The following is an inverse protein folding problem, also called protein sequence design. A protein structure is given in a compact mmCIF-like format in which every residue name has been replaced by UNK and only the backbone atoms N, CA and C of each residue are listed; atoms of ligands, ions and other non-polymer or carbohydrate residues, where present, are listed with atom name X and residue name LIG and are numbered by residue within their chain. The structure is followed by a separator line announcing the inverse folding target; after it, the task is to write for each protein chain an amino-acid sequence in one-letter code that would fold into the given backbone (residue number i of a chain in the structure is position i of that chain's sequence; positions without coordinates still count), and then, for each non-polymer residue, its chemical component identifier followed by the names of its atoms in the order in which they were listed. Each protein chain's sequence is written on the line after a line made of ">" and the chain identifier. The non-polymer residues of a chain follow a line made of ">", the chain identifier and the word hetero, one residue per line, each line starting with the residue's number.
data_IF_220538952587
#
_entry.id   IF_220538952587
#
_cell.length_a   1.000
_cell.length_b   1.000
_cell.length_c   1.000
_cell.angle_alpha   90.00
_cell.angle_beta   90.00
_cell.angle_gamma   90.00
#
_symmetry.space_group_name_H-M   'P 1'
#
loop_
_entity.id
_entity.type
_entity.pdbx_description
1 polymer ?
#
# COMPACT_ATOMS: atom_id res chain seq x y z
N UNK A 1 21.29 -3.11 -14.94
CA UNK A 1 20.36 -2.25 -14.64
C UNK A 1 20.33 -1.74 -16.28
N UNK A 2 19.84 -1.95 -16.83
CA UNK A 2 18.79 -0.77 -18.30
C UNK A 2 19.28 -0.01 -18.07
N UNK A 3 19.76 1.68 -18.35
CA UNK A 3 19.26 2.96 -18.08
C UNK A 3 17.82 3.20 -18.85
N UNK A 4 16.97 3.80 -18.15
CA UNK A 4 15.92 3.88 -18.42
C UNK A 4 16.54 5.28 -19.18
N UNK A 5 15.59 5.42 -20.38
CA UNK A 5 16.46 6.51 -21.20
C UNK A 5 14.93 7.51 -21.41
N UNK A 6 14.92 8.57 -21.70
CA UNK A 6 14.20 9.84 -21.08
C UNK A 6 13.87 10.72 -22.31
N UNK A 7 12.94 10.34 -22.85
CA UNK A 7 12.83 11.65 -24.29
C UNK A 7 13.03 13.22 -23.61
N UNK A 8 13.17 14.20 -24.28
CA UNK A 8 13.40 15.42 -23.76
C UNK A 8 11.88 16.01 -23.05
N UNK A 9 10.34 15.89 -23.65
CA UNK A 9 9.86 16.13 -22.99
C UNK A 9 9.69 15.41 -21.39
N UNK A 10 9.78 13.75 -21.48
CA UNK A 10 9.84 13.12 -20.57
C UNK A 10 10.34 13.87 -18.95
N UNK A 11 12.17 14.57 -19.69
CA UNK A 11 12.86 15.22 -18.68
C UNK A 11 12.43 15.77 -18.27
N UNK A 12 11.60 16.86 -18.82
CA UNK A 12 10.91 18.44 -18.30
C UNK A 12 9.94 17.52 -16.82
N UNK A 13 9.40 16.60 -17.10
CA UNK A 13 8.87 16.00 -15.68
C UNK A 13 9.77 15.06 -14.82
N UNK A 14 10.53 14.86 -15.28
CA UNK A 14 11.53 14.22 -14.00
C UNK A 14 12.70 15.16 -13.27
N UNK A 15 13.14 16.30 -14.21
CA UNK A 15 13.74 17.43 -14.10
C UNK A 15 12.83 18.90 -14.37
N UNK A 16 11.61 18.56 -13.60
CA UNK A 16 11.09 20.00 -13.33
C UNK A 16 11.63 21.16 -12.89
N UNK A 17 11.65 22.39 -13.62
CA UNK A 17 12.08 23.78 -13.80
C UNK A 17 11.08 23.88 -12.23
N UNK A 18 11.81 24.85 -11.55
CA UNK A 18 11.26 25.17 -10.47
C UNK A 18 10.13 26.34 -10.73
N UNK A 19 9.04 26.09 -9.69
CA UNK A 19 7.98 26.63 -9.84
C UNK A 19 7.03 26.22 -10.49
N UNK A 20 7.11 25.20 -11.20
CA UNK A 20 6.29 24.15 -12.13
C UNK A 20 5.21 23.33 -11.26
N UNK A 21 3.89 22.79 -11.95
CA UNK A 21 3.19 21.62 -11.15
C UNK A 21 4.08 21.16 -10.57
N UNK A 22 4.84 20.35 -11.83
CA UNK A 22 5.70 19.24 -11.37
C UNK A 22 6.87 19.11 -10.52
N UNK A 23 7.26 20.14 -10.53
CA UNK A 23 8.34 21.04 -8.99
C UNK A 23 7.59 20.67 -8.19
N UNK A 24 6.74 21.35 -7.80
CA UNK A 24 5.60 21.04 -6.56
C UNK A 24 5.42 19.19 -5.85
N UNK A 25 4.95 18.68 -6.94
CA UNK A 25 4.50 16.88 -6.97
C UNK A 25 5.42 16.45 -6.45
N UNK A 26 6.88 16.44 -7.49
CA UNK A 26 8.13 16.31 -6.27
C UNK A 26 8.81 16.26 -4.98
N UNK A 27 8.70 17.82 -5.02
CA UNK A 27 8.64 18.81 -3.71
C UNK A 27 7.79 17.88 -2.93
N UNK A 28 6.91 17.65 -3.39
CA UNK A 28 5.85 16.81 -1.63
C UNK A 28 5.93 15.06 -1.71
N UNK A 29 7.36 14.62 -2.75
CA UNK A 29 6.95 13.36 -2.49
C UNK A 29 6.37 12.37 -3.45
N UNK A 30 5.87 13.41 -4.70
CA UNK A 30 5.43 12.28 -5.71
C UNK A 30 6.38 11.99 -6.68
N UNK A 31 6.51 10.77 -6.93
CA UNK A 31 7.39 9.41 -8.11
C UNK A 31 6.84 10.21 -9.31
N UNK A 32 7.50 11.24 -10.57
CA UNK A 32 6.71 11.46 -11.72
C UNK A 32 7.18 10.30 -12.87
N UNK A 33 8.15 9.93 -12.61
CA UNK A 33 8.79 8.09 -13.43
C UNK A 33 7.62 7.09 -13.87
N UNK A 34 6.30 7.26 -12.17
CA UNK A 34 5.63 6.67 -12.88
C UNK A 34 4.79 7.39 -13.51
N UNK A 35 4.39 8.17 -13.42
CA UNK A 35 3.63 8.98 -14.68
C UNK A 35 4.20 9.23 -16.17
N UNK A 36 5.75 8.75 -15.87
CA UNK A 36 6.17 8.86 -17.29
C UNK A 36 6.03 7.25 -17.85
N UNK A 37 6.10 6.35 -17.10
CA UNK A 37 6.13 5.10 -17.46
C UNK A 37 4.16 4.80 -17.83
N UNK A 38 3.58 5.48 -16.98
CA UNK A 38 1.74 5.21 -17.20
C UNK A 38 1.50 6.41 -19.11
N UNK A 39 2.36 7.41 -19.33
CA UNK A 39 2.26 8.39 -20.28
C UNK A 39 2.62 7.48 -21.46
N UNK A 40 3.69 6.19 -21.82
CA UNK A 40 3.69 5.18 -22.40
C UNK A 40 2.93 4.53 -22.87
N UNK A 41 2.07 4.11 -21.73
CA UNK A 41 0.77 3.53 -21.64
C UNK A 41 0.33 3.13 -22.92
N UNK A 42 -0.51 2.24 -23.72
CA UNK A 42 -1.51 2.23 -24.38
C UNK A 42 -2.47 2.36 -23.83
N UNK A 43 -4.11 2.33 -24.44
CA UNK A 43 -5.30 2.35 -24.12
C UNK A 43 -5.54 0.65 -22.99
N UNK A 44 -5.41 -0.31 -24.13
CA UNK A 44 -5.55 -1.77 -23.58
C UNK A 44 -4.29 -1.91 -21.99
N UNK A 45 -3.15 -1.44 -22.51
CA UNK A 45 -2.21 -1.76 -21.34
C UNK A 45 -2.49 -0.82 -20.33
N UNK A 46 -3.46 0.16 -20.05
CA UNK A 46 -3.31 0.93 -19.23
C UNK A 46 -4.79 0.19 -18.13
N UNK A 47 -6.02 -0.43 -19.08
CA UNK A 47 -7.04 -1.18 -18.70
C UNK A 47 -6.27 -2.11 -17.46
N UNK A 48 -5.04 -3.23 -18.61
CA UNK A 48 -4.54 -4.17 -18.16
C UNK A 48 -4.12 -3.97 -16.26
N UNK A 49 -3.24 -3.01 -16.40
CA UNK A 49 -2.53 -2.22 -15.00
C UNK A 49 -3.66 -1.91 -13.91
N UNK A 50 -4.39 -1.01 -14.37
CA UNK A 50 -6.13 -1.23 -13.26
C UNK A 50 -6.21 -1.86 -13.01
N UNK A 51 -6.35 -3.06 -13.76
CA UNK A 51 -7.12 -4.34 -13.08
C UNK A 51 -6.48 -5.26 -12.27
N UNK A 52 -4.76 -5.55 -12.81
CA UNK A 52 -3.78 -6.14 -11.63
C UNK A 52 -3.85 -5.27 -10.53
N UNK A 53 -3.63 -3.74 -10.32
CA UNK A 53 -3.97 -3.10 -9.08
C UNK A 53 -5.15 -3.04 -8.45
N UNK A 54 -6.44 -3.62 -8.89
CA UNK A 54 -8.25 -3.69 -8.19
C UNK A 54 -7.42 -5.13 -7.70
N UNK A 55 -6.98 -6.16 -8.42
CA UNK A 55 -6.66 -7.29 -8.13
C UNK A 55 -5.56 -7.47 -6.23
N UNK A 56 -4.68 -6.37 -6.47
CA UNK A 56 -3.56 -6.40 -5.63
C UNK A 56 -4.43 -5.60 -4.30
N UNK A 57 -5.37 -4.63 -4.70
CA UNK A 57 -6.18 -4.05 -3.62
C UNK A 57 -7.00 -5.07 -2.92
N UNK A 58 -7.80 -5.82 -3.60
CA UNK A 58 -8.90 -7.11 -3.01
C UNK A 58 -7.65 -7.74 -1.80
N UNK A 59 -6.96 -8.25 -2.95
CA UNK A 59 -5.83 -9.60 -2.13
C UNK A 59 -5.66 -8.86 -0.55
N UNK A 60 -4.96 -7.45 -0.57
CA UNK A 60 -4.34 -6.77 0.73
C UNK A 60 -5.55 -6.73 1.42
N UNK A 61 -6.62 -6.24 1.13
CA UNK A 61 -7.92 -6.08 1.92
C UNK A 61 -8.41 -7.31 2.72
N UNK A 62 -8.21 -8.81 2.02
CA UNK A 62 -8.55 -9.40 2.54
C UNK A 62 -7.47 -10.51 3.74
N UNK A 63 -6.40 -9.90 3.00
CA UNK A 63 -5.26 -9.77 3.87
C UNK A 63 -5.07 -8.95 5.85
N UNK A 64 -5.96 -8.10 5.26
CA UNK A 64 -5.87 -7.39 6.46
C UNK A 64 -6.82 -7.75 7.37
N UNK A 65 -8.16 -8.20 6.85
CA UNK A 65 -9.39 -9.10 7.48
C UNK A 65 -8.89 -9.74 8.27
N UNK A 66 -8.37 -10.64 7.59
CA UNK A 66 -7.72 -11.70 8.38
C UNK A 66 -6.79 -11.41 9.65
N UNK A 67 -5.95 -10.86 9.53
CA UNK A 67 -4.94 -10.44 10.52
C UNK A 67 -5.40 -9.47 11.50
N UNK A 68 -6.86 -9.08 11.51
CA UNK A 68 -7.32 -8.62 12.35
C UNK A 68 -8.35 -9.54 13.59
N UNK A 69 -8.80 -10.64 12.36
CA UNK A 69 -9.24 -11.77 13.08
C UNK A 69 -8.60 -12.31 13.81
N UNK A 70 -7.41 -12.43 13.70
CA UNK A 70 -6.10 -13.25 14.20
C UNK A 70 -5.71 -12.18 16.12
N UNK A 71 -5.67 -10.79 15.64
CA UNK A 71 -5.41 -10.21 16.84
C UNK A 71 -6.48 -10.44 17.77
N UNK A 72 -8.08 -10.23 17.19
CA UNK A 72 -8.78 -10.63 18.27
C UNK A 72 -9.05 -12.19 19.19
N UNK A 73 -8.78 -12.81 18.02
CA UNK A 73 -9.19 -13.92 18.60
C UNK A 73 -7.66 -14.76 19.73
N UNK A 74 -6.67 -13.90 19.72
CA UNK A 74 -5.42 -13.81 20.86
C UNK A 74 -6.21 -12.73 21.96
N UNK A 75 -7.11 -11.86 21.48
CA UNK A 75 -7.35 -11.37 23.06
C UNK A 75 -8.31 -11.78 23.75
N UNK A 76 -9.10 -12.66 22.97
CA UNK A 76 -10.34 -13.67 23.68
C UNK A 76 -9.50 -14.54 24.25
N UNK A 77 -8.50 -15.10 23.57
CA UNK A 77 -8.02 -16.19 24.53
C UNK A 77 -7.39 -16.03 25.74
N UNK A 78 -6.25 -14.49 25.58
CA UNK A 78 -5.96 -13.88 26.87
C UNK A 78 -6.98 -13.61 28.06
N UNK A 79 -8.20 -13.10 27.44
CA UNK A 79 -9.30 -12.81 28.58
C UNK A 79 -9.73 -14.34 28.93
N UNK A 80 -9.78 -15.40 28.60
CA UNK A 80 -10.62 -16.75 29.15
C UNK A 80 -9.43 -17.13 30.07
N UNK A 81 -8.09 -17.09 29.48
CA UNK A 81 -7.20 -17.14 30.69
C UNK A 81 -7.02 -16.67 32.08
N UNK A 82 -7.58 -15.59 31.63
CA UNK A 82 -7.57 -14.14 33.26
C UNK A 82 -8.16 -14.86 33.54
N UNK A 83 -9.87 -15.10 32.72
CA UNK A 83 -11.14 -15.42 33.88
C UNK A 83 -10.59 -16.55 34.58
N UNK A 84 -10.46 -17.28 33.70
CA UNK A 84 -9.82 -18.98 34.39
C UNK A 84 -8.88 -18.99 35.72
N UNK A 85 -7.76 -18.03 35.59
CA UNK A 85 -7.25 -17.73 36.63
C UNK A 85 -7.75 -16.51 37.72
N UNK A 86 -8.77 -15.90 37.53
CA UNK A 86 -9.76 -15.41 38.63
C UNK A 86 -10.81 -16.72 39.20
N UNK A 87 -11.34 -17.37 38.83
CA UNK A 87 -11.79 -18.23 39.46
C UNK A 87 -11.03 -19.58 40.16
N UNK A 88 -9.95 -19.74 39.76
CA UNK A 88 -9.29 -21.28 40.08
C UNK A 88 -8.49 -20.59 41.17
N UNK A 89 -7.83 -18.62 41.12
CA UNK A 89 -7.34 -18.17 42.54
C UNK A 89 -8.52 -17.94 43.78
N UNK A 90 -10.15 -18.02 43.39
CA UNK A 90 -11.25 -17.83 44.25
C UNK A 90 -11.79 -18.99 44.77
N UNK A 91 -10.87 -20.09 44.08
CA UNK A 91 -11.56 -21.33 44.62
C UNK A 91 -10.92 -22.18 45.70
N UNK A 92 -9.80 -21.27 46.19
CA UNK A 92 -9.39 -21.94 47.81
C UNK A 92 -10.02 -21.73 48.54
N UNK A 93 -10.58 -22.73 49.10
CA UNK A 93 -11.81 -22.58 50.58
C UNK A 93 -11.01 -23.88 51.19
#
# INVERSE_FOLDING_TARGET
>A
MDKVEYTEQERWLIEPKPGTAAARARDFGIDLSITVSNLRLTAEQRIMKLDETQHSLRKHRVDLENDYDRELAALLELEAILEYRRVTKTGKS
#
